data_IF_174822615813
#
_entry.id   IF_174822615813
#
_cell.length_a   1.000
_cell.length_b   1.000
_cell.length_c   1.000
_cell.angle_alpha   90.00
_cell.angle_beta   90.00
_cell.angle_gamma   90.00
#
_symmetry.space_group_name_H-M   'P 1'
#
loop_
_entity.id
_entity.type
_entity.pdbx_description
1 polymer ?
#
# COMPACT_ATOMS: atom_id res chain seq x y z
N UNK A 1 17.27 -6.01 -40.60
CA UNK A 1 17.16 -5.32 -39.37
C UNK A 1 16.77 -3.59 -39.89
N UNK A 2 15.30 -3.03 -39.69
CA UNK A 2 15.33 -1.97 -39.88
C UNK A 2 15.82 -1.12 -38.70
N UNK A 3 16.75 -0.12 -38.99
CA UNK A 3 16.77 0.73 -37.76
C UNK A 3 15.36 1.35 -37.15
N UNK A 4 15.82 1.28 -35.82
CA UNK A 4 14.63 1.98 -34.65
C UNK A 4 14.64 3.37 -35.69
N UNK A 5 13.30 3.65 -35.99
CA UNK A 5 12.65 5.05 -36.31
C UNK A 5 13.14 6.02 -34.78
N UNK A 6 13.95 7.33 -35.07
CA UNK A 6 14.04 8.38 -34.50
C UNK A 6 12.39 8.75 -33.34
N UNK A 7 11.10 8.65 -34.02
CA UNK A 7 9.94 8.06 -32.92
C UNK A 7 10.30 7.29 -31.92
N UNK A 8 10.56 6.04 -32.01
CA UNK A 8 11.00 4.63 -31.08
C UNK A 8 11.89 5.32 -30.28
N UNK A 9 13.06 6.06 -30.70
CA UNK A 9 14.01 6.19 -29.97
C UNK A 9 13.62 7.70 -28.62
N UNK A 10 13.07 8.17 -29.08
CA UNK A 10 12.18 9.30 -28.55
C UNK A 10 11.30 9.05 -27.52
N UNK A 11 10.58 7.55 -28.00
CA UNK A 11 9.37 7.46 -26.85
C UNK A 11 10.53 6.24 -25.68
N UNK A 12 11.61 5.88 -25.97
CA UNK A 12 11.99 5.26 -25.08
C UNK A 12 12.86 6.15 -24.14
N UNK A 13 13.55 6.87 -24.69
CA UNK A 13 14.39 8.16 -23.96
C UNK A 13 13.21 8.76 -22.57
N UNK A 14 11.37 8.86 -23.15
CA UNK A 14 10.28 9.40 -22.24
C UNK A 14 10.12 8.68 -21.26
N UNK A 15 9.99 6.94 -21.97
CA UNK A 15 9.50 6.36 -20.79
C UNK A 15 10.61 5.96 -19.87
N UNK A 16 11.60 5.87 -20.09
CA UNK A 16 13.03 6.31 -19.20
C UNK A 16 12.60 7.45 -18.14
N UNK A 17 12.76 8.08 -18.78
CA UNK A 17 12.75 9.67 -18.33
C UNK A 17 11.48 9.60 -17.53
N UNK A 18 10.62 9.44 -17.66
CA UNK A 18 9.09 9.10 -16.38
C UNK A 18 9.29 7.93 -15.87
N UNK A 19 9.75 6.94 -15.72
CA UNK A 19 10.13 5.79 -14.86
C UNK A 19 11.35 6.32 -13.73
N UNK A 20 12.14 7.61 -13.79
CA UNK A 20 12.82 8.12 -13.24
C UNK A 20 12.33 8.80 -12.37
N UNK A 21 11.82 9.73 -12.72
CA UNK A 21 11.20 10.91 -12.45
C UNK A 21 9.19 11.12 -11.52
N UNK A 22 8.96 10.06 -12.13
CA UNK A 22 7.36 10.12 -12.10
C UNK A 22 7.40 10.03 -10.44
N UNK A 23 7.48 9.09 -9.42
CA UNK A 23 7.64 8.80 -8.41
C UNK A 23 8.47 10.15 -7.27
N UNK A 24 9.34 10.40 -7.58
CA UNK A 24 10.08 11.52 -6.92
C UNK A 24 9.61 12.70 -6.96
N UNK A 25 8.81 13.25 -8.39
CA UNK A 25 7.88 13.95 -8.55
C UNK A 25 6.43 13.95 -7.63
N UNK A 26 5.87 13.18 -8.01
CA UNK A 26 4.54 12.65 -6.97
C UNK A 26 4.37 12.96 -5.64
N UNK A 27 5.77 12.38 -5.34
CA UNK A 27 6.23 12.26 -3.59
C UNK A 27 6.24 13.80 -3.25
N UNK A 28 6.96 14.84 -4.04
CA UNK A 28 7.32 16.07 -4.29
C UNK A 28 5.69 17.02 -3.68
N UNK A 29 5.34 16.35 -4.97
CA UNK A 29 3.81 17.53 -5.12
C UNK A 29 2.81 16.64 -4.16
N UNK A 30 2.77 15.83 -3.75
CA UNK A 30 1.76 15.54 -2.47
C UNK A 30 2.08 15.82 -1.20
N UNK A 31 3.32 16.06 -1.01
CA UNK A 31 4.13 16.66 0.26
C UNK A 31 3.61 18.48 0.25
N UNK A 32 3.56 18.55 -0.89
CA UNK A 32 3.36 20.13 -0.89
C UNK A 32 1.67 20.29 -1.04
N UNK A 33 0.94 19.62 -1.00
CA UNK A 33 -0.80 19.23 -1.57
C UNK A 33 -0.77 19.35 0.37
N UNK A 34 0.21 18.48 0.70
CA UNK A 34 -0.78 18.18 2.77
C UNK A 34 0.09 19.33 3.37
N UNK A 35 0.87 20.03 2.94
CA UNK A 35 1.47 21.56 3.78
C UNK A 35 0.19 22.47 3.81
N UNK A 36 -0.59 22.22 2.78
CA UNK A 36 -1.85 23.49 2.93
C UNK A 36 -2.66 22.20 3.60
N UNK A 37 -4.29 22.82 4.39
CA UNK A 37 -5.07 22.71 4.97
C UNK A 37 -6.07 22.11 4.11
N UNK A 38 -6.06 23.26 2.66
CA UNK A 38 -6.89 22.74 1.89
C UNK A 38 -7.26 21.23 0.73
N UNK A 39 -5.59 21.29 1.28
CA UNK A 39 -4.71 19.80 -0.04
C UNK A 39 -4.61 19.17 0.77
N UNK A 40 -4.53 18.91 2.00
CA UNK A 40 -4.44 17.73 3.48
C UNK A 40 -5.91 17.10 3.04
N UNK A 41 -7.17 17.98 3.22
CA UNK A 41 -8.34 17.88 3.15
C UNK A 41 -8.77 16.67 1.78
N UNK A 42 -8.83 17.63 0.72
CA UNK A 42 -8.90 16.65 -0.25
C UNK A 42 -8.00 15.14 -0.95
N UNK A 43 -6.71 14.91 -0.08
CA UNK A 43 -6.22 13.87 -0.65
C UNK A 43 -6.69 13.03 0.61
N UNK A 44 -6.77 13.33 1.57
CA UNK A 44 -7.30 12.44 2.31
C UNK A 44 -8.82 12.03 2.57
N UNK A 45 -9.23 12.74 2.26
CA UNK A 45 -11.23 12.83 1.83
C UNK A 45 -11.49 11.42 0.49
N UNK A 46 -10.45 11.99 -0.58
CA UNK A 46 -10.89 11.29 -1.46
C UNK A 46 -9.58 10.30 -2.42
N UNK A 47 -8.03 10.26 -1.61
CA UNK A 47 -7.54 9.19 -1.57
C UNK A 47 -7.16 8.33 -0.73
N UNK A 48 -6.36 9.27 0.72
CA UNK A 48 -6.31 8.21 1.65
C UNK A 48 -7.12 7.65 2.44
N UNK A 49 -8.25 7.96 2.45
CA UNK A 49 -9.41 7.42 3.69
C UNK A 49 -9.81 6.06 2.76
N UNK A 50 -9.97 5.97 1.60
CA UNK A 50 -10.48 4.87 0.39
C UNK A 50 -8.77 3.95 0.78
N UNK A 51 -7.60 3.90 0.83
CA UNK A 51 -6.84 3.24 1.25
C UNK A 51 -6.83 2.35 2.64
N UNK A 52 -6.80 3.54 3.36
CA UNK A 52 -6.85 3.57 5.24
C UNK A 52 -8.06 2.22 5.44
N UNK A 53 -9.17 2.67 4.87
CA UNK A 53 -10.44 1.89 5.03
C UNK A 53 -10.27 0.17 4.06
N UNK A 54 -9.39 0.16 3.33
CA UNK A 54 -9.01 -1.16 2.73
C UNK A 54 -7.59 -2.04 3.32
N UNK A 55 -7.10 -0.82 4.29
CA UNK A 55 -6.11 -1.52 5.08
C UNK A 55 -6.98 -2.56 6.31
N UNK A 56 -7.54 -1.87 6.90
CA UNK A 56 -8.50 -2.15 7.49
C UNK A 56 -8.85 -3.91 7.50
N UNK A 57 -9.83 -3.16 5.95
CA UNK A 57 -10.30 -4.54 5.15
C UNK A 57 -9.24 -5.62 4.72
N UNK A 58 -8.29 -5.72 4.06
CA UNK A 58 -7.37 -6.37 4.30
C UNK A 58 -6.78 -7.28 5.42
N UNK A 59 -6.57 -6.36 6.53
CA UNK A 59 -6.17 -6.89 7.56
C UNK A 59 -7.43 -7.82 8.14
N UNK A 60 -8.38 -7.31 8.56
CA UNK A 60 -9.48 -8.15 8.49
C UNK A 60 -9.71 -9.37 8.17
N UNK A 61 -9.67 -9.67 6.39
CA UNK A 61 -9.48 -10.49 5.42
C UNK A 61 -8.90 -11.40 5.79
N UNK A 62 -7.22 -11.14 6.17
CA UNK A 62 -6.20 -12.03 6.37
C UNK A 62 -6.33 -12.68 7.88
N UNK A 63 -7.15 -11.94 8.75
CA UNK A 63 -7.58 -12.48 10.21
C UNK A 63 -9.00 -13.50 9.92
N UNK A 64 -9.51 -13.65 9.09
CA UNK A 64 -10.72 -14.40 8.68
C UNK A 64 -12.09 -13.78 9.21
N UNK A 65 -11.69 -12.20 9.15
CA UNK A 65 -12.95 -11.38 9.39
C UNK A 65 -13.17 -11.45 7.91
N UNK A 66 -15.05 -11.03 8.08
CA UNK A 66 -15.20 -10.33 6.60
C UNK A 66 -15.59 -9.25 7.30
N UNK A 67 -15.41 -8.11 5.95
CA UNK A 67 -15.39 -6.66 6.15
C UNK A 67 -15.60 -6.23 4.75
N UNK A 68 -15.88 -5.00 4.75
CA UNK A 68 -15.94 -4.51 3.28
C UNK A 68 -15.43 -3.26 3.67
N UNK A 69 -14.71 -2.64 2.70
CA UNK A 69 -13.88 -1.09 2.57
C UNK A 69 -14.27 -0.27 1.84
N UNK A 70 -15.49 0.94 3.08
CA UNK A 70 -16.31 1.69 2.90
C UNK A 70 -16.11 2.79 2.65
N UNK A 71 -16.88 3.76 2.11
CA UNK A 71 -16.32 4.84 2.54
C UNK A 71 -16.35 5.76 3.97
N UNK A 72 -14.85 6.02 4.19
CA UNK A 72 -14.47 6.81 5.43
C UNK A 72 -14.55 5.38 6.70
N UNK A 73 -14.99 4.33 6.13
CA UNK A 73 -15.52 3.58 7.99
C UNK A 73 -15.91 2.15 6.80
N UNK A 74 -15.23 0.90 7.53
CA UNK A 74 -14.91 -0.78 7.77
C UNK A 74 -16.18 -1.69 8.00
N UNK A 75 -17.26 -1.38 7.39
CA UNK A 75 -17.83 -2.52 8.54
C UNK A 75 -17.47 -3.67 8.39
N UNK A 76 -17.35 -4.73 9.61
CA UNK A 76 -16.44 -5.89 10.19
C UNK A 76 -17.60 -6.85 10.64
N UNK A 77 -17.21 -8.11 10.63
CA UNK A 77 -18.27 -8.56 11.56
C UNK A 77 -17.22 -8.62 12.94
N UNK A 78 -18.20 -9.07 14.30
CA UNK A 78 -17.54 -9.31 15.22
C UNK A 78 -16.73 -10.49 15.97
N UNK A 79 -16.77 -11.63 15.27
CA UNK A 79 -16.21 -12.85 15.22
C UNK A 79 -15.58 -13.03 13.50
N UNK A 80 -14.50 -13.73 13.77
CA UNK A 80 -14.27 -14.66 12.88
C UNK A 80 -15.20 -14.99 11.93
N UNK A 81 -15.19 -15.79 10.72
CA UNK A 81 -15.93 -16.51 9.83
C UNK A 81 -14.82 -17.63 9.13
N UNK A 82 -15.05 -18.81 9.37
CA UNK A 82 -14.12 -20.09 8.97
C UNK A 82 -14.15 -19.94 7.89
N UNK A 83 -15.80 -19.91 7.58
CA UNK A 83 -16.35 -20.42 5.92
C UNK A 83 -15.71 -19.61 5.24
N UNK A 84 -15.44 -18.31 5.21
CA UNK A 84 -15.16 -17.07 4.97
C UNK A 84 -13.37 -17.22 4.35
N UNK A 85 -12.62 -17.21 5.45
CA UNK A 85 -10.97 -17.50 5.45
C UNK A 85 -11.16 -19.26 4.37
N UNK A 86 -11.72 -20.20 5.09
CA UNK A 86 -11.26 -21.04 3.65
C UNK A 86 -11.45 -20.95 2.33
N UNK A 87 -12.68 -20.01 2.32
CA UNK A 87 -12.68 -19.20 0.78
C UNK A 87 -11.42 -19.12 -0.04
N UNK A 88 -11.12 -17.40 0.94
CA UNK A 88 -10.29 -16.67 0.56
C UNK A 88 -8.86 -17.44 0.55
N UNK A 89 -8.78 -18.68 1.54
CA UNK A 89 -7.37 -19.57 1.30
C UNK A 89 -7.63 -20.06 0.10
N UNK A 90 -8.82 -21.03 0.15
CA UNK A 90 -9.17 -21.85 -1.61
C UNK A 90 -8.46 -20.29 -2.85
N UNK A 91 -9.29 -19.33 -2.51
CA UNK A 91 -8.64 -18.48 -4.01
C UNK A 91 -7.13 -18.43 -3.85
N UNK A 92 -6.63 -17.72 -3.00
CA UNK A 92 -5.02 -17.81 -2.85
C UNK A 92 -4.27 -18.66 -3.45
N UNK A 93 -4.54 -19.85 -2.87
CA UNK A 93 -4.23 -21.13 -3.01
C UNK A 93 -4.45 -21.74 -4.96
N UNK A 94 -5.29 -21.61 -4.97
CA UNK A 94 -5.88 -21.74 -6.80
C UNK A 94 -5.00 -20.32 -7.08
N UNK A 95 -4.99 -19.25 -7.15
CA UNK A 95 -4.36 -17.90 -7.69
C UNK A 95 -2.69 -18.46 -8.06
N UNK A 96 -1.77 -18.85 -6.43
CA UNK A 96 -0.98 -19.51 -6.53
C UNK A 96 -0.42 -20.41 -7.68
N UNK A 97 -1.47 -21.48 -7.71
CA UNK A 97 -1.01 -23.02 -8.63
C UNK A 97 -1.41 -22.08 -10.10
N UNK A 98 -2.51 -21.13 -10.25
CA UNK A 98 -2.54 -20.69 -11.83
C UNK A 98 -1.53 -19.95 -12.26
N UNK A 99 -0.63 -18.80 -11.20
CA UNK A 99 0.10 -18.40 -11.62
C UNK A 99 1.78 -19.56 -11.84
N UNK A 100 1.86 -20.30 -11.23
CA UNK A 100 3.23 -21.03 -11.69
C UNK A 100 2.84 -21.55 -12.62
N UNK A 101 1.73 -22.11 -12.81
CA UNK A 101 1.33 -22.76 -14.18
C UNK A 101 1.18 -21.83 -15.67
N UNK A 102 1.04 -20.73 -15.86
CA UNK A 102 1.35 -19.97 -16.55
C UNK A 102 2.59 -18.68 -16.75
N UNK A 103 3.55 -19.46 -15.91
CA UNK A 103 4.86 -18.90 -15.78
C UNK A 103 5.20 -17.95 -15.16
N UNK A 104 4.10 -17.30 -14.55
CA UNK A 104 3.84 -15.90 -14.17
C UNK A 104 4.27 -15.49 -12.37
N UNK A 105 5.69 -16.35 -12.27
CA UNK A 105 6.59 -16.55 -11.07
C UNK A 105 6.45 -15.69 -10.10
N UNK A 106 6.24 -14.65 -10.58
CA UNK A 106 6.32 -13.44 -9.46
C UNK A 106 4.76 -12.95 -8.76
N UNK A 107 4.14 -13.50 -9.60
CA UNK A 107 2.30 -13.20 -8.83
C UNK A 107 2.31 -14.52 -8.43
N UNK A 108 2.67 -15.43 -8.52
CA UNK A 108 2.64 -17.21 -7.73
C UNK A 108 3.61 -16.89 -6.35
N UNK A 109 4.46 -16.26 -6.11
CA UNK A 109 5.65 -15.91 -5.07
C UNK A 109 4.96 -14.80 -4.14
N UNK A 110 3.89 -14.01 -4.47
CA UNK A 110 3.26 -13.01 -3.81
C UNK A 110 1.86 -13.39 -3.71
N UNK A 111 0.87 -14.15 -4.51
CA UNK A 111 0.01 -15.04 -3.68
C UNK A 111 0.58 -16.12 -2.70
N UNK A 112 1.26 -17.20 -2.70
CA UNK A 112 2.13 -17.72 -1.74
C UNK A 112 2.25 -17.04 -0.38
N UNK A 113 2.43 -15.64 -0.63
CA UNK A 113 2.96 -15.20 0.61
C UNK A 113 2.09 -15.18 1.18
N UNK A 114 0.85 -14.07 0.39
CA UNK A 114 -0.33 -13.72 0.78
C UNK A 114 -1.09 -14.75 1.73
N UNK A 115 -1.16 -16.11 1.22
CA UNK A 115 -1.15 -17.37 1.74
C UNK A 115 -0.79 -17.44 3.02
N UNK A 116 0.59 -17.45 3.29
CA UNK A 116 1.27 -17.53 4.07
C UNK A 116 0.52 -16.76 5.46
N UNK A 117 1.07 -15.32 5.04
CA UNK A 117 -0.02 -14.37 5.91
C UNK A 117 -1.33 -14.62 6.40
N UNK A 118 -2.10 -15.03 5.37
CA UNK A 118 -3.32 -15.25 6.01
C UNK A 118 -3.67 -16.37 6.63
N UNK A 119 -2.69 -17.94 6.49
CA UNK A 119 -2.75 -18.95 7.45
C UNK A 119 -1.70 -18.76 9.07
N UNK A 120 -0.87 -17.28 8.62
CA UNK A 120 -0.64 -17.16 10.10
C UNK A 120 -1.80 -16.18 10.99
N UNK A 121 -2.37 -14.92 9.81
CA UNK A 121 -3.19 -14.55 10.82
C UNK A 121 -4.52 -14.92 11.79
N UNK A 122 -5.16 -15.90 10.88
CA UNK A 122 -6.13 -16.72 11.01
C UNK A 122 -5.84 -17.50 11.79
N UNK A 123 -5.11 -18.30 12.09
CA UNK A 123 -4.79 -19.22 13.32
C UNK A 123 -3.81 -19.09 14.32
N UNK A 124 -2.75 -18.44 14.17
CA UNK A 124 -1.39 -17.76 15.33
C UNK A 124 -1.89 -17.10 15.61
N UNK A 125 -2.65 -16.05 15.79
CA UNK A 125 -3.23 -14.72 15.92
C UNK A 125 -4.43 -14.64 17.16
N UNK A 126 -3.90 -14.35 18.30
CA UNK A 126 -5.19 -14.03 19.28
C UNK A 126 -6.25 -13.47 18.99
N UNK A 127 -7.65 -13.32 19.45
CA UNK A 127 -8.64 -12.53 18.46
C UNK A 127 -7.95 -10.87 18.59
N UNK A 128 -7.65 -10.70 20.52
CA UNK A 128 -6.96 -9.34 20.63
C UNK A 128 -6.05 -9.07 19.85
N UNK A 129 -5.07 -9.61 19.32
CA UNK A 129 -3.94 -9.55 18.45
C UNK A 129 -4.18 -9.31 17.12
N UNK A 130 -5.45 -9.89 16.14
CA UNK A 130 -5.74 -9.60 15.56
C UNK A 130 -6.33 -8.33 15.35
N UNK A 131 -7.45 -8.36 16.09
CA UNK A 131 -8.34 -6.77 16.80
C UNK A 131 -6.76 -5.21 16.61
N UNK A 132 -6.16 -5.70 17.29
CA UNK A 132 -4.89 -4.72 16.89
C UNK A 132 -4.41 -4.97 15.78
N UNK A 133 -3.94 -5.64 15.25
CA UNK A 133 -3.37 -5.17 13.90
C UNK A 133 -4.21 -5.09 12.93
N UNK A 134 -5.74 -5.07 12.52
CA UNK A 134 -6.77 -4.60 12.56
C UNK A 134 -6.65 -3.42 12.18
N UNK A 135 -6.66 -2.72 13.71
CA UNK A 135 -6.63 -1.16 13.88
C UNK A 135 -5.63 -0.65 13.54
N UNK A 136 -4.34 -1.38 13.76
CA UNK A 136 -2.83 -0.74 12.86
C UNK A 136 -2.93 -0.73 11.54
N UNK A 137 -3.94 -1.47 10.37
CA UNK A 137 -3.48 -2.01 9.31
C UNK A 137 -4.72 -0.39 8.41
N UNK A 138 -4.88 -0.01 9.26
CA UNK A 138 -5.36 1.44 8.67
C UNK A 138 -4.33 2.36 7.95
N UNK A 139 -3.71 3.13 8.86
CA UNK A 139 -2.40 3.83 8.27
C UNK A 139 -1.42 3.06 7.71
N UNK A 140 -1.58 1.90 8.21
CA UNK A 140 -0.34 0.54 7.71
C UNK A 140 -0.63 0.33 6.12
N UNK A 141 -2.11 0.50 6.09
CA UNK A 141 -2.22 0.10 4.69
C UNK A 141 -1.95 1.08 3.65
N UNK A 142 -1.97 2.59 4.30
CA UNK A 142 -1.58 3.57 3.55
C UNK A 142 -0.43 3.66 2.78
N UNK A 143 0.53 3.17 3.72
CA UNK A 143 1.97 3.02 3.69
C UNK A 143 2.38 1.70 2.90
N UNK A 144 1.98 0.78 2.79
CA UNK A 144 2.03 -0.45 2.13
C UNK A 144 1.65 -0.31 0.80
N UNK A 145 0.28 0.01 0.75
CA UNK A 145 -0.49 -0.36 -0.31
C UNK A 145 -0.40 1.02 -0.93
N UNK A 146 0.54 2.14 -0.73
CA UNK A 146 0.51 3.42 -1.55
C UNK A 146 1.78 3.29 -2.22
N UNK A 147 2.44 2.44 -0.97
CA UNK A 147 4.09 2.25 -1.86
C UNK A 147 4.07 0.60 -3.09
N UNK A 148 3.00 -0.30 -3.08
CA UNK A 148 2.91 -0.92 -4.35
C UNK A 148 2.33 -0.33 -5.35
N UNK A 149 1.10 0.98 -4.62
CA UNK A 149 0.12 0.84 -6.51
C UNK A 149 1.14 2.27 -7.12
N UNK A 150 2.33 2.58 -5.68
CA UNK A 150 3.24 3.57 -6.66
C UNK A 150 4.38 2.93 -7.61
N UNK A 151 4.41 2.08 -7.16
CA UNK A 151 5.19 0.69 -7.70
C UNK A 151 4.75 -0.27 -9.33
N UNK A 152 3.94 0.23 -9.65
CA UNK A 152 3.13 -0.28 -11.11
C UNK A 152 3.41 0.56 -12.18
N UNK A 153 4.48 1.82 -11.63
CA UNK A 153 4.58 2.34 -12.72
C UNK A 153 5.69 1.89 -13.50
N UNK A 154 6.40 0.96 -12.68
CA UNK A 154 7.06 0.00 -13.07
C UNK A 154 6.64 -1.63 -14.12
N UNK A 155 5.35 -1.41 -14.47
CA UNK A 155 4.98 -2.51 -14.72
C UNK A 155 5.04 -2.45 -16.53
N UNK A 156 5.53 -3.87 -17.00
CA UNK A 156 5.80 -3.69 -18.01
C UNK A 156 4.87 -3.43 -19.50
N UNK A 157 5.49 -3.11 -20.07
CA UNK A 157 4.41 -2.33 -21.60
C UNK A 157 3.39 -3.02 -22.07
N UNK A 158 3.35 -4.00 -22.11
CA UNK A 158 2.54 -5.29 -22.56
C UNK A 158 2.00 -5.62 -21.29
N UNK A 159 1.48 -5.24 -20.16
CA UNK A 159 0.37 -5.47 -18.97
C UNK A 159 -0.53 -4.40 -19.13
N UNK A 160 -1.39 -4.60 -18.83
CA UNK A 160 -3.04 -3.65 -18.90
C UNK A 160 -2.71 -2.80 -18.08
N UNK A 161 -1.91 -3.12 -16.81
CA UNK A 161 -1.55 -1.50 -16.29
C UNK A 161 -0.66 -0.51 -16.88
N UNK A 162 0.02 -0.62 -17.50
CA UNK A 162 0.74 -0.03 -18.61
C UNK A 162 -0.04 0.86 -20.01
N UNK A 163 -0.49 -0.70 -20.74
CA UNK A 163 -1.56 -0.10 -21.79
C UNK A 163 -2.67 0.71 -21.90
N UNK A 164 -3.16 0.83 -20.38
CA UNK A 164 -4.51 1.35 -19.91
C UNK A 164 -4.23 2.76 -19.43
N UNK A 165 -2.97 2.87 -19.14
CA UNK A 165 -2.61 4.30 -18.56
C UNK A 165 -3.34 4.35 -16.89
N UNK A 166 -3.57 3.06 -16.69
CA UNK A 166 -3.90 2.49 -14.87
C UNK A 166 -2.80 3.14 -13.75
N UNK A 167 -1.44 3.08 -14.21
CA UNK A 167 -0.41 3.15 -13.75
C UNK A 167 -0.21 4.35 -12.87
N UNK A 168 -0.60 5.50 -13.59
CA UNK A 168 -0.66 7.71 -13.18
C UNK A 168 -2.13 7.23 -12.35
N UNK A 169 -3.13 6.79 -12.44
CA UNK A 169 -4.12 6.69 -11.30
C UNK A 169 -3.26 6.21 -9.88
N UNK A 170 -3.10 4.99 -10.29
CA UNK A 170 -2.17 4.18 -8.95
C UNK A 170 -1.19 5.44 -8.33
N UNK A 171 0.28 5.60 -9.22
CA UNK A 171 0.82 6.41 -8.69
C UNK A 171 0.05 8.11 -8.18
N UNK A 172 -0.81 8.64 -8.55
CA UNK A 172 -1.39 9.92 -7.86
C UNK A 172 -1.96 9.11 -6.45
N UNK A 173 -3.45 8.08 -6.10
CA UNK A 173 -3.77 7.75 -4.98
C UNK A 173 -2.41 6.91 -4.45
N UNK A 174 -1.30 6.55 -5.05
CA UNK A 174 -0.49 5.92 -3.80
C UNK A 174 0.03 7.21 -3.42
N UNK A 175 0.68 7.64 -3.87
CA UNK A 175 1.12 8.94 -3.24
C UNK A 175 0.36 9.46 -2.42
N UNK A 176 -0.54 10.06 -2.93
CA UNK A 176 -1.16 10.68 -1.79
C UNK A 176 -1.85 10.06 -0.66
N UNK A 177 -1.99 8.85 -0.48
CA UNK A 177 -2.31 7.83 0.65
C UNK A 177 -0.98 7.42 1.37
N UNK A 178 0.02 7.21 0.47
CA UNK A 178 1.70 7.32 1.76
C UNK A 178 2.08 8.81 2.34
N UNK A 179 1.93 9.69 1.56
CA UNK A 179 2.61 10.86 1.93
C UNK A 179 1.49 11.67 2.88
N UNK A 180 0.64 11.77 2.88
CA UNK A 180 -0.84 11.66 4.19
C UNK A 180 -0.43 11.38 5.22
N UNK A 181 -0.20 9.81 5.43
CA UNK A 181 -0.05 9.38 6.28
C UNK A 181 1.46 9.16 7.14
N UNK A 182 2.64 9.16 6.10
CA UNK A 182 3.55 9.39 6.38
C UNK A 182 4.01 10.63 7.05
N UNK A 183 3.57 12.15 6.52
CA UNK A 183 3.96 13.25 7.30
C UNK A 183 2.96 13.25 8.56
N UNK A 184 2.48 13.04 8.72
CA UNK A 184 1.36 12.66 9.81
C UNK A 184 2.34 11.65 10.99
N UNK A 185 2.80 10.72 10.84
CA UNK A 185 3.44 9.76 11.68
C UNK A 185 5.12 10.81 12.04
N UNK A 186 5.46 11.06 11.14
CA UNK A 186 7.10 11.99 10.78
C UNK A 186 6.96 13.00 12.23
N UNK A 187 5.78 13.38 11.70
CA UNK A 187 6.02 15.23 12.11
C UNK A 187 5.70 14.56 13.84
N UNK A 188 4.75 13.36 14.15
CA UNK A 188 4.24 12.74 15.51
C UNK A 188 5.82 12.51 16.43
N UNK A 189 6.84 12.45 15.78
CA UNK A 189 7.73 12.19 16.27
C UNK A 189 8.68 13.22 17.29
N UNK A 190 8.31 14.29 16.83
CA UNK A 190 8.50 15.89 17.74
C UNK A 190 7.45 16.32 18.43
N UNK A 191 6.19 15.80 17.36
CA UNK A 191 4.93 16.85 18.52
C UNK A 191 3.73 15.97 18.51
N UNK A 192 4.11 14.92 19.88
CA UNK A 192 3.09 14.00 20.17
C UNK A 192 0.96 14.68 19.77
N UNK A 193 0.56 16.20 20.16
CA UNK A 193 -0.40 16.43 19.50
C UNK A 193 -0.76 15.88 18.00
N UNK A 194 0.38 15.71 17.44
CA UNK A 194 -0.03 15.53 16.07
C UNK A 194 -0.61 14.34 15.92
N UNK A 195 -0.89 13.36 16.67
CA UNK A 195 -1.07 11.98 16.67
C UNK A 195 -2.67 12.42 16.62
N UNK A 196 -3.61 11.69 15.77
CA UNK A 196 -4.89 11.69 15.71
C UNK A 196 -5.64 10.60 16.51
N UNK A 197 -5.32 11.49 18.06
CA UNK A 197 -6.19 10.53 19.32
C UNK A 197 -7.38 11.10 18.48
N UNK A 198 -8.50 10.40 19.89
CA UNK A 198 -9.89 11.30 19.86
C UNK A 198 -11.07 10.03 19.39
N UNK A 199 -12.14 10.77 18.85
CA UNK A 199 -13.48 9.51 18.54
C UNK A 199 -13.32 10.14 16.83
N UNK A 200 -13.70 9.42 16.06
CA UNK A 200 -14.45 9.41 14.77
C UNK A 200 -15.94 9.97 15.03
N UNK A 201 -16.33 11.14 14.14
CA UNK A 201 -17.87 10.77 14.28
C UNK A 201 -18.51 9.49 13.48
N UNK A 202 -19.37 8.85 14.33
CA UNK A 202 -20.37 8.03 13.75
C UNK A 202 -19.36 6.50 13.43
N UNK A 203 -17.84 6.54 14.13
CA UNK A 203 -17.06 5.13 14.05
C UNK A 203 -16.33 4.95 15.33
N UNK A 204 -16.69 6.00 16.29
CA UNK A 204 -16.30 5.52 18.00
C UNK A 204 -14.82 6.02 17.74
N UNK A 205 -14.09 5.70 18.87
CA UNK A 205 -12.30 5.56 18.86
C UNK A 205 -11.54 5.03 17.40
N UNK A 206 -10.97 6.74 17.22
CA UNK A 206 -10.08 6.74 16.34
C UNK A 206 -9.19 5.53 16.34
N UNK A 207 -8.36 5.08 15.62
CA UNK A 207 -7.52 3.41 15.30
C UNK A 207 -6.09 3.99 16.09
N UNK A 208 -5.61 5.22 16.33
CA UNK A 208 -4.86 5.11 17.32
C UNK A 208 -4.97 5.37 18.75
N UNK A 209 -6.73 5.73 18.91
CA UNK A 209 -7.11 5.85 20.24
C UNK A 209 -7.09 4.37 20.99
N UNK A 210 -7.48 3.36 19.80
CA UNK A 210 -7.66 2.00 19.91
C UNK A 210 -6.74 1.19 20.42
N UNK A 211 -5.75 1.72 19.76
CA UNK A 211 -4.61 1.13 19.77
C UNK A 211 -3.91 1.50 21.31
N UNK A 212 -4.14 2.48 21.85
CA UNK A 212 -3.59 2.95 23.09
C UNK A 212 -4.33 2.77 24.00
N UNK A 213 -6.17 2.57 24.28
CA UNK A 213 -6.75 2.91 25.36
C UNK A 213 -7.12 1.33 25.09
N UNK A 214 -7.40 0.43 24.60
CA UNK A 214 -7.76 -0.66 24.77
C UNK A 214 -6.90 -1.96 24.03
N UNK A 215 -5.52 -1.49 23.43
CA UNK A 215 -4.54 -2.76 23.23
C UNK A 215 -3.02 -2.53 24.01
N UNK A 216 -3.30 -0.95 24.89
CA UNK A 216 -2.35 -0.57 26.01
C UNK A 216 -1.09 0.08 25.32
N UNK A 217 -0.80 0.48 23.59
CA UNK A 217 0.34 0.65 23.11
C UNK A 217 0.82 1.92 23.07
N UNK A 218 1.98 2.37 23.80
CA UNK A 218 1.87 3.69 23.72
C UNK A 218 2.43 4.58 22.95
N UNK A 219 2.23 5.52 23.28
CA UNK A 219 2.31 6.26 21.61
C UNK A 219 3.30 6.25 21.06
N UNK A 220 4.47 6.57 22.06
CA UNK A 220 5.77 6.39 21.00
C UNK A 220 6.03 5.04 20.29
N UNK A 221 5.28 3.75 20.99
CA UNK A 221 5.58 2.38 20.06
C UNK A 221 4.59 2.81 18.53
N UNK A 222 3.44 2.96 18.79
CA UNK A 222 2.32 3.23 17.38
C UNK A 222 3.29 4.39 16.86
N UNK A 223 4.13 5.51 17.15
CA UNK A 223 4.65 6.52 16.09
C UNK A 223 6.12 5.79 15.23
N UNK A 224 6.57 5.03 16.39
CA UNK A 224 7.50 4.39 15.89
C UNK A 224 7.29 3.37 14.44
N UNK A 225 6.68 2.21 14.82
CA UNK A 225 5.97 1.64 14.43
C UNK A 225 6.21 1.77 12.75
N UNK A 226 4.90 2.96 12.66
CA UNK A 226 3.80 3.49 11.54
C UNK A 226 5.35 4.46 10.55
N UNK A 227 6.35 4.77 11.03
CA UNK A 227 7.62 5.57 10.76
C UNK A 227 8.47 4.45 10.21
N UNK A 228 8.79 3.24 11.03
CA UNK A 228 9.82 2.55 10.64
C UNK A 228 8.94 2.11 9.50
N UNK A 229 7.63 1.83 9.31
CA UNK A 229 7.14 0.86 7.99
C UNK A 229 7.31 1.64 6.78
N UNK A 230 7.12 3.33 7.30
CA UNK A 230 7.50 3.72 5.93
C UNK A 230 8.64 3.90 5.27
N UNK A 231 9.29 3.90 6.42
CA UNK A 231 10.82 4.14 5.85
C UNK A 231 11.31 2.75 4.84
N UNK A 232 10.65 1.60 5.43
CA UNK A 232 11.21 0.23 5.39
C UNK A 232 10.41 0.32 3.39
N UNK A 233 9.53 1.16 3.47
CA UNK A 233 7.92 1.08 1.91
C UNK A 233 9.20 1.80 1.56
N UNK A 234 9.58 2.93 1.84
CA UNK A 234 10.56 3.74 1.30
C UNK A 234 11.62 3.24 0.27
N UNK A 235 12.72 2.75 1.39
CA UNK A 235 14.02 1.50 1.03
C UNK A 235 13.46 0.67 0.29
N UNK A 236 12.32 0.18 0.08
CA UNK A 236 11.39 -0.88 -0.95
C UNK A 236 11.32 -0.17 -2.45
N UNK A 237 10.56 1.08 -2.70
CA UNK A 237 10.69 2.02 -3.71
C UNK A 237 11.83 2.08 -4.23
N UNK A 238 12.87 2.37 -3.86
CA UNK A 238 14.10 2.88 -3.86
C UNK A 238 15.04 1.57 -4.52
N UNK A 239 14.67 0.72 -3.92
CA UNK A 239 15.07 -0.56 -4.35
C UNK A 239 14.53 -0.98 -6.13
N UNK A 240 13.28 -1.18 -5.94
CA UNK A 240 12.45 -1.57 -6.95
C UNK A 240 13.05 0.17 -8.26
N UNK A 241 13.49 1.05 -7.96
CA UNK A 241 13.79 2.13 -8.89
C UNK A 241 15.01 1.66 -9.29
N UNK A 242 15.95 1.30 -8.58
CA UNK A 242 17.36 1.02 -8.52
C UNK A 242 17.44 -0.10 -9.37
N UNK A 243 17.08 -1.17 -9.14
CA UNK A 243 16.58 -2.14 -10.05
C UNK A 243 16.14 -2.22 -11.38
N UNK A 244 15.10 -1.34 -11.41
CA UNK A 244 14.44 -0.79 -13.06
C UNK A 244 15.69 0.07 -13.95
N UNK A 245 16.74 0.76 -13.16
CA UNK A 245 17.36 1.43 -13.76
C UNK A 245 18.61 0.64 -14.01
N UNK A 246 19.07 -0.59 -13.06
CA UNK A 246 20.36 -1.66 -13.98
C UNK A 246 20.10 -2.21 -14.80
N UNK A 247 18.37 -2.81 -14.94
CA UNK A 247 18.25 -3.38 -16.22
C UNK A 247 17.92 -3.00 -17.82
N UNK A 248 17.56 -1.13 -17.55
CA UNK A 248 17.12 -0.44 -18.56
C UNK A 248 18.73 -0.48 -18.73
N UNK A 249 19.82 -0.33 -18.48
CA UNK A 249 21.61 -0.15 -18.85
C UNK A 249 21.97 -1.63 -19.06
N UNK A 250 21.71 -2.66 -18.82
CA UNK A 250 22.25 -4.05 -19.03
C UNK A 250 22.06 -4.08 -20.29
N UNK A 251 20.45 -3.89 -20.91
CA UNK A 251 19.91 -4.04 -22.38
C UNK A 251 20.52 -2.87 -23.37
N UNK A 252 20.84 -1.77 -23.11
CA UNK A 252 21.34 -1.04 -23.88
C UNK A 252 23.24 -0.90 -24.28
N UNK A 253 23.63 -2.21 -23.61
CA UNK A 253 24.56 -2.75 -23.32
C UNK A 253 25.16 -3.91 -24.40
N UNK A 254 24.05 -4.27 -24.41
CA UNK A 254 23.78 -5.76 -25.63
C UNK A 254 23.79 -5.39 -26.86
N UNK A 255 23.21 -4.28 -27.00
CA UNK A 255 22.75 -3.43 -28.64
C UNK A 255 24.02 -2.94 -28.99
#
# INVERSE_FOLDING_TARGET
MQPASEWEIADEDLERSLRIWAIPIALVVMRLLVATQLGHFFLRTFFSMWVHETGHAIAAWLCGYFAFPGPWLTPMSTERWPIFALLLFGALAAAAVHSFRTGRRQLGIAACAALLAQTFCTLLLSREAAQAFIYFAGDAGCLVLGALLMATVYAPREGLLHRNWLRWGFLIIGSAAFVDVFEQWWAARTDVDRIPFGRNEGAGLSDPSMLADHFGWSARTITSRYVVLGCVCLVALAATWLAGLYRSRSRASVE
#
